data_IF_282398543296
#
_entry.id   IF_282398543296
#
_cell.length_a   1.000
_cell.length_b   1.000
_cell.length_c   1.000
_cell.angle_alpha   90.00
_cell.angle_beta   90.00
_cell.angle_gamma   90.00
#
_symmetry.space_group_name_H-M   'P 1'
#
loop_
_entity.id
_entity.type
_entity.pdbx_description
1 polymer ?
#
# COMPACT_ATOMS: atom_id res chain seq x y z
N UNK A 1 -11.21 -22.16 8.28
CA UNK A 1 -11.96 -22.27 7.30
C UNK A 1 -13.40 -21.90 8.05
N UNK A 2 -14.15 -20.84 7.10
CA UNK A 2 -15.40 -20.78 7.46
C UNK A 2 -16.27 -21.45 7.46
N UNK A 3 -17.65 -21.01 7.30
CA UNK A 3 -18.43 -21.85 6.15
C UNK A 3 -19.01 -21.65 5.02
N UNK A 4 -18.34 -20.71 4.52
CA UNK A 4 -18.72 -19.92 2.94
C UNK A 4 -17.63 -20.17 2.46
N UNK A 5 -16.23 -21.06 2.95
CA UNK A 5 -14.82 -21.29 2.05
C UNK A 5 -15.39 -22.33 1.49
N UNK A 6 -15.41 -22.51 0.05
CA UNK A 6 -15.95 -23.46 -0.67
C UNK A 6 -14.38 -24.51 -1.82
N UNK A 7 -13.42 -24.38 -1.35
CA UNK A 7 -12.11 -23.90 -1.82
C UNK A 7 -10.78 -23.68 -0.74
N UNK A 8 -10.18 -24.70 -0.62
CA UNK A 8 -8.64 -24.58 0.34
C UNK A 8 -7.50 -23.78 -0.89
N UNK A 9 -7.24 -22.75 -0.12
CA UNK A 9 -6.35 -21.61 -1.31
C UNK A 9 -5.04 -21.85 -0.69
N UNK A 10 -4.96 -23.00 0.56
CA UNK A 10 -3.58 -23.76 1.08
C UNK A 10 -3.80 -24.62 1.22
N UNK A 11 -2.45 -25.56 1.11
CA UNK A 11 -2.25 -27.12 1.68
C UNK A 11 -1.10 -26.96 3.14
N UNK A 12 -1.38 -27.70 3.46
CA UNK A 12 -0.45 -28.33 4.79
C UNK A 12 0.35 -29.36 4.41
N UNK A 13 1.85 -28.46 3.90
CA UNK A 13 3.00 -29.11 3.80
C UNK A 13 3.92 -29.33 5.18
N UNK A 14 4.93 -30.55 4.94
CA UNK A 14 6.02 -30.85 5.88
C UNK A 14 7.55 -29.97 4.72
N UNK A 15 7.54 -29.54 5.49
CA UNK A 15 9.37 -28.79 4.59
C UNK A 15 10.59 -28.57 5.83
N UNK A 16 11.75 -29.24 5.48
CA UNK A 16 12.68 -29.91 6.51
C UNK A 16 12.16 -30.14 8.10
N UNK A 17 10.52 -30.83 8.14
CA UNK A 17 10.58 -31.75 9.48
C UNK A 17 9.75 -30.72 10.08
N UNK A 18 9.56 -29.93 9.74
CA UNK A 18 8.66 -28.66 10.15
C UNK A 18 7.37 -28.32 9.09
N UNK A 19 5.98 -28.62 9.86
CA UNK A 19 5.14 -28.42 8.41
C UNK A 19 4.21 -26.28 8.60
N UNK A 20 4.29 -26.19 7.48
CA UNK A 20 3.75 -24.93 6.57
C UNK A 20 2.39 -25.11 6.25
N UNK A 21 2.01 -23.91 6.25
CA UNK A 21 1.01 -23.67 4.88
C UNK A 21 1.17 -22.78 3.68
N UNK A 22 1.24 -24.11 2.80
CA UNK A 22 1.33 -23.44 1.34
C UNK A 22 0.30 -23.11 0.80
N UNK A 23 0.36 -21.47 0.09
CA UNK A 23 -0.85 -21.26 -0.50
C UNK A 23 -0.59 -21.04 -1.73
N UNK A 24 -1.27 -21.76 -2.50
CA UNK A 24 -1.23 -21.70 -3.90
C UNK A 24 -1.51 -20.65 -4.86
N UNK A 25 -0.02 -20.55 -5.86
CA UNK A 25 -0.11 -19.03 -6.65
C UNK A 25 -1.74 -19.34 -7.57
N UNK A 26 -1.67 -18.14 -8.33
CA UNK A 26 -2.26 -18.11 -9.17
C UNK A 26 -2.63 -17.16 -10.11
N UNK A 27 -2.76 -17.60 -11.58
CA UNK A 27 -2.67 -16.40 -12.05
C UNK A 27 -3.49 -15.07 -12.16
N UNK A 28 -2.88 -13.65 -12.66
CA UNK A 28 -2.83 -12.51 -12.46
C UNK A 28 -3.18 -11.77 -14.19
N UNK A 29 -4.69 -11.55 -14.39
CA UNK A 29 -4.54 -11.36 -15.52
C UNK A 29 -4.14 -9.64 -15.72
N UNK A 30 -4.86 -9.15 -15.23
CA UNK A 30 -4.76 -7.50 -14.93
C UNK A 30 -4.44 -6.88 -13.30
N UNK A 31 -2.98 -6.47 -13.57
CA UNK A 31 -2.86 -5.35 -12.31
C UNK A 31 -3.02 -4.43 -12.16
N UNK A 32 -3.87 -3.10 -11.62
CA UNK A 32 -4.03 -2.22 -11.21
C UNK A 32 -3.46 -1.51 -9.76
N UNK A 33 -2.19 -0.75 -10.38
CA UNK A 33 -1.64 0.27 -9.04
C UNK A 33 -1.68 1.76 -9.04
N UNK A 34 -1.24 1.94 -8.11
CA UNK A 34 -1.14 3.31 -8.58
C UNK A 34 0.74 4.14 -7.76
N UNK A 35 1.23 5.16 -8.32
CA UNK A 35 2.11 5.53 -7.93
C UNK A 35 1.84 7.11 -7.99
N UNK A 36 3.37 7.87 -7.80
CA UNK A 36 3.10 9.24 -7.23
C UNK A 36 3.40 9.81 -8.98
N UNK A 37 4.44 9.52 -9.30
CA UNK A 37 5.40 9.91 -10.58
C UNK A 37 5.71 8.94 -11.80
N UNK A 38 5.69 9.24 -12.77
CA UNK A 38 5.89 7.88 -13.92
C UNK A 38 6.61 8.94 -15.02
N UNK A 39 7.72 7.96 -15.27
CA UNK A 39 8.65 9.02 -16.31
C UNK A 39 8.44 8.05 -17.74
N UNK A 40 9.17 8.78 -18.46
CA UNK A 40 8.66 8.91 -20.43
C UNK A 40 8.92 6.74 -19.89
N UNK A 41 9.44 6.14 -19.41
CA UNK A 41 10.17 4.80 -20.16
C UNK A 41 9.10 3.84 -18.55
N UNK A 42 8.11 4.48 -18.22
CA UNK A 42 7.50 3.81 -17.29
C UNK A 42 7.80 3.56 -15.95
N UNK A 43 9.07 3.85 -15.36
CA UNK A 43 9.33 4.30 -13.73
C UNK A 43 8.66 4.60 -13.19
N UNK A 44 8.26 4.20 -12.14
CA UNK A 44 7.00 4.61 -11.35
C UNK A 44 8.14 4.73 -9.80
N UNK A 45 7.45 5.79 -9.21
CA UNK A 45 8.44 6.27 -8.00
C UNK A 45 7.23 6.30 -7.39
N UNK A 46 6.76 6.24 -5.40
CA UNK A 46 6.08 6.51 -4.36
C UNK A 46 6.42 7.53 -4.13
N UNK A 47 6.81 8.81 -3.86
CA UNK A 47 7.18 9.94 -2.86
C UNK A 47 6.21 10.40 -2.08
N UNK A 48 5.04 10.46 -2.98
CA UNK A 48 3.81 11.16 -2.25
C UNK A 48 2.57 10.02 -1.72
N UNK A 49 3.13 8.76 -1.95
CA UNK A 49 1.91 7.75 -1.53
C UNK A 49 2.16 7.71 0.13
N UNK A 50 1.26 7.10 1.05
CA UNK A 50 1.18 6.90 2.37
C UNK A 50 1.77 5.74 2.63
N UNK A 51 1.17 4.47 1.50
CA UNK A 51 2.14 2.97 1.87
C UNK A 51 2.43 2.89 0.25
N UNK A 52 3.62 1.85 0.32
CA UNK A 52 4.13 1.72 -0.87
C UNK A 52 3.14 0.22 -1.21
N UNK A 53 2.60 -0.43 -0.15
CA UNK A 53 1.81 -1.83 -0.30
C UNK A 53 2.83 -2.70 -1.00
N UNK A 54 2.29 -3.65 -2.10
CA UNK A 54 3.13 -4.90 -2.57
C UNK A 54 3.26 -4.85 -3.91
N UNK A 55 3.18 -3.00 -4.14
CA UNK A 55 3.39 -2.93 -5.98
C UNK A 55 3.80 -3.47 -6.73
N UNK A 56 5.46 -3.74 -6.11
CA UNK A 56 6.48 -4.73 -7.14
C UNK A 56 5.90 -5.66 -7.17
N UNK A 57 5.36 -6.12 -5.91
CA UNK A 57 5.22 -7.80 -6.19
C UNK A 57 3.89 -8.33 -7.11
N UNK A 58 2.87 -7.64 -7.29
CA UNK A 58 1.68 -7.08 -7.82
C UNK A 58 1.82 -7.49 -9.33
N UNK A 59 3.19 -6.54 -9.22
CA UNK A 59 3.41 -5.86 -10.94
C UNK A 59 4.21 -7.13 -11.19
N UNK A 60 4.68 -7.46 -10.91
CA UNK A 60 5.69 -9.41 -10.99
C UNK A 60 5.13 -10.63 -11.14
N UNK A 61 3.76 -10.42 -10.47
CA UNK A 61 2.85 -11.64 -10.40
C UNK A 61 2.01 -11.83 -11.69
N UNK A 62 1.61 -10.16 -12.01
CA UNK A 62 1.19 -9.82 -13.20
C UNK A 62 1.56 -10.57 -14.24
N UNK A 63 2.77 -10.23 -14.64
CA UNK A 63 4.03 -10.10 -15.66
C UNK A 63 4.28 -11.50 -15.90
N UNK A 64 4.59 -12.25 -15.19
CA UNK A 64 4.90 -13.22 -14.57
C UNK A 64 3.98 -14.50 -15.32
N UNK A 65 2.39 -14.07 -15.19
CA UNK A 65 1.08 -15.17 -15.62
C UNK A 65 1.03 -14.72 -17.16
N UNK A 66 1.61 -13.48 -17.46
CA UNK A 66 1.53 -12.78 -19.12
C UNK A 66 0.66 -11.91 -18.76
N UNK A 67 -0.41 -11.58 -17.70
CA UNK A 67 -1.14 -10.54 -17.59
C UNK A 67 -0.81 -8.90 -18.04
N UNK A 68 -1.15 -8.22 -18.06
CA UNK A 68 -0.94 -6.55 -17.65
C UNK A 68 -0.83 -5.80 -16.83
N UNK A 69 0.00 -4.26 -16.60
CA UNK A 69 0.05 -3.30 -15.85
C UNK A 69 -0.21 -2.41 -15.99
N UNK A 70 -1.24 -1.99 -15.16
CA UNK A 70 -2.01 -0.34 -15.47
C UNK A 70 -1.63 0.44 -14.00
N UNK A 71 -1.07 1.47 -14.24
CA UNK A 71 -0.12 2.12 -13.10
C UNK A 71 -1.13 3.71 -13.56
N UNK A 72 -1.83 3.86 -11.92
CA UNK A 72 -2.09 5.42 -12.60
C UNK A 72 -0.75 6.40 -11.42
N UNK A 73 -0.84 7.57 -12.74
CA UNK A 73 0.45 8.38 -11.24
C UNK A 73 -0.41 10.01 -11.84
N UNK A 74 -0.05 10.24 -10.22
CA UNK A 74 -0.20 12.28 -10.35
C UNK A 74 0.12 12.95 -11.24
N UNK A 75 1.87 12.49 -11.43
CA UNK A 75 3.01 12.85 -12.44
C UNK A 75 3.23 12.61 -13.82
N UNK A 76 3.63 13.31 -14.47
CA UNK A 76 4.72 12.70 -15.84
C UNK A 76 6.21 13.25 -15.74
N UNK A 77 7.05 12.51 -15.65
CA UNK A 77 8.08 13.38 -15.79
C UNK A 77 9.29 12.56 -17.00
N UNK A 78 10.31 13.68 -17.41
CA UNK A 78 10.86 13.14 -18.47
C UNK A 78 11.86 11.97 -18.27
N UNK A 79 12.36 10.81 -19.08
CA UNK A 79 12.56 9.87 -19.04
C UNK A 79 14.52 9.75 -18.37
N UNK A 80 14.77 9.79 -17.11
CA UNK A 80 16.09 9.62 -16.71
C UNK A 80 15.67 10.78 -15.57
N UNK A 81 14.92 11.42 -15.47
CA UNK A 81 15.07 12.10 -14.15
C UNK A 81 14.68 11.45 -12.96
N UNK A 82 13.87 10.50 -12.41
CA UNK A 82 13.96 10.25 -11.84
C UNK A 82 15.07 9.29 -10.85
N UNK A 83 15.18 9.62 -9.62
CA UNK A 83 16.68 8.78 -8.95
C UNK A 83 15.89 7.17 -9.02
N UNK A 84 17.23 7.04 -9.98
CA UNK A 84 17.06 5.08 -9.82
C UNK A 84 16.84 4.58 -8.30
N UNK A 85 17.21 5.08 -7.21
CA UNK A 85 16.68 4.11 -5.66
C UNK A 85 15.52 4.41 -5.38
N UNK A 86 15.07 5.68 -6.03
CA UNK A 86 13.25 6.34 -5.52
C UNK A 86 12.21 5.25 -6.48
N UNK A 87 12.66 4.27 -7.58
CA UNK A 87 12.31 4.24 -8.65
C UNK A 87 11.52 2.42 -7.96
N UNK A 88 10.51 2.79 -7.54
CA UNK A 88 9.57 1.32 -6.84
C UNK A 88 8.78 0.22 -7.65
N UNK A 89 8.85 0.74 -9.07
CA UNK A 89 8.51 -0.59 -9.94
C UNK A 89 9.02 0.21 -11.14
N UNK A 90 9.81 -0.98 -12.06
CA UNK A 90 10.54 -0.59 -12.89
C UNK A 90 9.93 -0.57 -14.17
N UNK A 91 10.25 0.10 -14.83
CA UNK A 91 9.15 0.49 -16.59
C UNK A 91 9.08 -0.62 -17.06
N UNK A 92 9.68 -1.90 -16.84
CA UNK A 92 9.75 -2.98 -17.78
C UNK A 92 8.34 -3.83 -17.37
N UNK A 93 8.26 -3.59 -16.09
CA UNK A 93 7.12 -4.04 -15.32
C UNK A 93 5.56 -3.49 -15.92
N UNK A 94 6.02 -2.05 -16.44
CA UNK A 94 4.33 -1.00 -16.49
C UNK A 94 4.36 -1.28 -18.19
N UNK A 95 2.59 -1.71 -18.35
CA UNK A 95 2.71 -1.63 -19.62
C UNK A 95 1.50 -0.80 -19.95
N UNK A 96 0.82 0.13 -19.06
CA UNK A 96 0.38 1.70 -19.44
C UNK A 96 0.44 2.36 -18.17
N UNK A 97 0.46 3.93 -18.60
CA UNK A 97 0.46 4.80 -17.64
C UNK A 97 -0.58 5.65 -17.49
N UNK A 98 -1.48 5.83 -16.57
CA UNK A 98 -2.76 6.40 -16.77
C UNK A 98 -2.14 8.00 -15.68
N UNK A 99 -2.15 8.84 -16.58
CA UNK A 99 -1.86 10.40 -15.39
C UNK A 99 -3.38 10.33 -15.10
N UNK A 100 -3.51 10.94 -13.82
CA UNK A 100 -5.05 11.47 -12.81
C UNK A 100 -4.70 13.16 -13.20
N UNK A 101 -5.76 13.74 -13.90
CA UNK A 101 -5.64 15.13 -14.40
C UNK A 101 -6.64 15.98 -13.27
N UNK A 102 -6.98 15.26 -12.62
CA UNK A 102 -8.68 15.88 -11.38
C UNK A 102 -7.35 14.83 -9.87
N UNK A 103 -7.30 16.03 -9.24
CA UNK A 103 -7.02 15.83 -7.64
C UNK A 103 -7.66 15.66 -6.66
N UNK A 104 -9.17 15.00 -7.15
CA UNK A 104 -10.18 14.00 -6.65
C UNK A 104 -9.84 12.38 -6.92
N UNK A 105 -8.72 12.69 -8.07
CA UNK A 105 -8.44 11.01 -8.48
C UNK A 105 -7.03 10.55 -7.72
N UNK A 106 -6.37 11.78 -7.43
CA UNK A 106 -5.73 11.73 -6.56
C UNK A 106 -5.25 11.67 -4.86
N UNK A 107 -6.05 11.45 -4.26
CA UNK A 107 -5.89 11.62 -2.88
C UNK A 107 -4.91 10.40 -1.95
N UNK A 108 -4.05 11.12 -1.22
CA UNK A 108 -3.36 9.99 -0.40
C UNK A 108 -3.40 9.24 0.41
N UNK A 109 -4.91 9.88 0.74
CA UNK A 109 -5.51 9.24 1.80
C UNK A 109 -7.09 9.58 2.06
N UNK A 110 -8.31 8.99 2.70
CA UNK A 110 -9.27 9.35 2.73
C UNK A 110 -9.73 10.68 3.15
N UNK A 111 -10.34 11.73 2.38
CA UNK A 111 -9.97 13.29 2.62
C UNK A 111 -9.17 13.93 2.81
N UNK A 112 -7.28 13.44 2.82
CA UNK A 112 -6.60 14.27 2.25
C UNK A 112 -5.53 13.56 0.98
N UNK A 113 -5.63 15.14 0.39
CA UNK A 113 -5.37 14.97 -1.09
C UNK A 113 -3.65 14.57 -0.52
N UNK A 114 -2.86 15.33 -0.03
CA UNK A 114 -1.93 15.42 0.59
C UNK A 114 -0.83 15.77 1.52
N UNK A 115 -0.46 14.90 2.73
CA UNK A 115 0.36 15.14 3.89
C UNK A 115 1.45 14.72 3.98
N UNK A 116 2.45 15.23 4.03
CA UNK A 116 4.07 14.70 3.60
C UNK A 116 4.52 14.18 4.92
N UNK A 117 3.52 14.11 6.24
CA UNK A 117 4.48 13.16 7.40
C UNK A 117 3.27 11.84 6.88
N UNK A 118 2.34 11.79 5.82
CA UNK A 118 2.22 10.13 5.91
C UNK A 118 2.98 9.36 4.72
N UNK A 119 3.78 10.22 4.05
CA UNK A 119 4.82 9.83 3.20
C UNK A 119 5.96 9.65 3.48
N UNK A 120 6.26 10.17 4.77
CA UNK A 120 7.52 10.23 5.41
C UNK A 120 8.26 11.44 5.18
N UNK A 121 8.09 12.09 4.25
CA UNK A 121 8.92 12.99 4.16
C UNK A 121 8.97 13.92 5.21
N UNK A 122 8.41 14.51 6.10
CA UNK A 122 8.88 14.93 7.65
C UNK A 122 8.07 14.37 8.77
N UNK A 123 8.45 14.49 9.96
CA UNK A 123 7.86 14.12 10.95
C UNK A 123 7.06 15.73 11.87
N UNK A 124 5.83 15.18 11.95
CA UNK A 124 5.61 15.91 13.28
C UNK A 124 5.25 15.60 14.43
N UNK A 125 5.37 16.95 15.36
CA UNK A 125 5.52 16.52 16.83
C UNK A 125 4.22 16.02 17.19
N UNK A 126 4.12 15.32 18.22
CA UNK A 126 2.53 15.22 18.79
C UNK A 126 1.92 16.02 19.31
N UNK A 127 2.55 17.63 19.62
CA UNK A 127 1.80 18.78 20.02
C UNK A 127 1.32 19.09 18.90
N UNK A 128 1.66 19.06 17.78
CA UNK A 128 0.91 19.33 16.66
C UNK A 128 -0.43 18.57 15.66
N UNK A 129 -0.78 17.19 16.35
CA UNK A 129 -1.63 16.98 16.10
C UNK A 129 -2.80 17.17 16.69
N UNK A 130 -4.40 17.45 15.99
CA UNK A 130 -5.43 18.27 16.38
C UNK A 130 -5.79 16.39 17.48
N UNK A 131 -6.51 17.17 18.43
CA UNK A 131 -6.96 16.22 19.68
C UNK A 131 -8.41 15.77 19.05
N UNK A 132 -8.67 15.16 18.44
CA UNK A 132 -9.86 14.19 18.23
C UNK A 132 -11.39 14.93 19.54
N UNK A 133 -12.71 15.57 19.05
CA UNK A 133 -13.36 15.36 20.10
C UNK A 133 -13.69 13.97 20.76
N UNK A 134 -14.39 14.33 21.98
CA UNK A 134 -14.59 12.97 22.87
C UNK A 134 -16.17 12.41 21.82
N UNK A 135 -15.52 11.09 21.26
CA UNK A 135 -17.02 10.32 20.87
C UNK A 135 -16.74 8.80 21.16
N UNK A 136 -17.81 7.75 21.15
CA UNK A 136 -17.58 6.59 21.34
C UNK A 136 -16.55 5.62 20.44
N UNK A 137 -15.84 6.10 19.71
CA UNK A 137 -14.81 5.49 19.12
C UNK A 137 -13.54 6.51 19.74
N UNK A 138 -13.47 7.26 19.76
CA UNK A 138 -12.06 7.77 20.96
C UNK A 138 -12.33 7.21 22.48
N UNK A 139 -12.99 6.89 22.75
CA UNK A 139 -13.56 6.05 24.12
C UNK A 139 -12.91 4.11 23.75
N UNK A 140 -12.91 3.97 22.54
CA UNK A 140 -12.72 2.61 22.34
C UNK A 140 -11.21 2.59 22.38
N UNK A 141 -10.84 3.35 21.18
CA UNK A 141 -9.30 3.91 21.07
C UNK A 141 -8.40 3.84 22.22
N UNK A 142 -9.16 4.81 22.74
CA UNK A 142 -8.22 4.73 24.49
C UNK A 142 -8.12 3.91 25.19
N UNK A 143 -9.36 2.82 25.41
CA UNK A 143 -8.84 1.77 26.16
C UNK A 143 -8.23 0.87 25.57
N UNK A 144 -8.51 0.70 23.78
CA UNK A 144 -7.75 -0.49 23.91
C UNK A 144 -6.18 -0.11 23.79
N UNK A 145 -5.69 1.72 24.20
CA UNK A 145 -4.51 1.62 23.73
C UNK A 145 -3.59 1.63 25.66
N UNK A 146 -4.88 1.37 26.49
CA UNK A 146 -4.07 1.34 27.76
C UNK A 146 -3.44 -0.01 27.84
N UNK A 147 -4.08 -1.41 26.80
CA UNK A 147 -3.61 -2.46 27.12
C UNK A 147 -1.74 -2.89 26.02
N UNK A 148 -1.40 -1.70 25.35
CA UNK A 148 -0.36 -1.60 24.86
C UNK A 148 0.72 -1.35 26.13
N UNK A 149 1.78 -2.52 26.16
CA UNK A 149 3.22 -1.75 26.75
C UNK A 149 4.47 -1.63 25.89
N UNK A 150 5.19 -1.14 26.63
CA UNK A 150 6.41 -0.74 25.63
C UNK A 150 7.15 -1.58 24.97
N UNK A 151 7.55 -1.53 23.99
CA UNK A 151 8.06 -2.51 22.53
C UNK A 151 6.88 -3.88 22.25
N UNK A 152 5.63 -3.18 22.56
CA UNK A 152 4.64 -4.25 21.76
C UNK A 152 5.03 -3.99 20.59
N UNK A 153 4.45 -5.12 19.62
CA UNK A 153 4.18 -5.22 18.21
C UNK A 153 3.03 -5.24 18.04
N UNK A 154 2.09 -4.07 17.44
CA UNK A 154 1.08 -4.30 17.28
C UNK A 154 0.26 -4.19 15.61
N UNK A 155 -0.52 -5.06 15.62
CA UNK A 155 -1.43 -4.60 14.11
C UNK A 155 -2.66 -4.26 14.28
N UNK A 156 -2.54 -2.76 13.96
CA UNK A 156 -4.21 -2.38 13.54
C UNK A 156 -4.83 -2.86 12.93
N UNK A 157 -4.34 -3.45 11.50
CA UNK A 157 -5.23 -4.17 10.45
C UNK A 157 -5.80 -2.67 10.18
N UNK A 158 -6.82 -3.03 8.75
CA UNK A 158 -7.14 -1.83 8.25
C UNK A 158 -8.06 -1.41 8.91
N UNK A 159 -8.32 -0.71 9.94
CA UNK A 159 -9.06 -0.47 10.94
C UNK A 159 -8.85 1.01 10.53
N UNK A 160 -9.32 1.83 9.97
CA UNK A 160 -9.39 3.08 9.09
C UNK A 160 -8.38 3.88 10.31
N UNK A 161 -7.48 4.01 9.61
CA UNK A 161 -6.23 4.23 10.66
C UNK A 161 -6.02 6.03 10.85
N UNK A 162 -7.10 6.72 10.40
CA UNK A 162 -7.31 8.14 10.45
C UNK A 162 -7.63 8.68 11.77
N UNK A 163 -8.51 7.94 12.26
CA UNK A 163 -9.13 7.75 13.68
C UNK A 163 -8.22 6.96 14.54
N UNK A 164 -7.04 6.32 14.41
CA UNK A 164 -6.31 6.07 15.79
C UNK A 164 -5.20 6.62 16.28
N UNK A 165 -5.66 8.14 15.97
CA UNK A 165 -5.01 8.89 16.44
C UNK A 165 -5.49 9.65 17.88
#
# INVERSE_FOLDING_TARGET
MNPETTEDACELIEFDGEEYLFYKSFPLDVAILRGTTADEKGNISFEHESVMNEGLAVASAAKNSGGIVIVQVEYLAQAGTLNPKDVAIPGIMVDYVVQATDKDCCWQTEGVYYEPAFSGQIKKPLSQLPVLDLSPRKVICRRCAMELEPGAIVNLCLLYTSDAA
#
